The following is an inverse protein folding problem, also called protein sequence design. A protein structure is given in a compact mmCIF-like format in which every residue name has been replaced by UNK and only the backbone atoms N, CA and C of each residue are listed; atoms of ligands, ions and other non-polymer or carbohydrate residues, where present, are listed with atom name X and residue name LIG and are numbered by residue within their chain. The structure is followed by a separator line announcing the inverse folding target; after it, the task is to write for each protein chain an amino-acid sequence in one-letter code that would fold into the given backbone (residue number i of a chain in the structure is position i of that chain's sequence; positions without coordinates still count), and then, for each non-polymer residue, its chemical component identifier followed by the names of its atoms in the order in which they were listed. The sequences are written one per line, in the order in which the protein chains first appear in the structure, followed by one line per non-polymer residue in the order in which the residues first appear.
data_IF_823329161358
#
_entry.id   IF_823329161358
#
_cell.length_a   1.000
_cell.length_b   1.000
_cell.length_c   1.000
_cell.angle_alpha   90.00
_cell.angle_beta   90.00
_cell.angle_gamma   90.00
#
_symmetry.space_group_name_H-M   'P 1'
#
loop_
_entity.id
_entity.type
_entity.pdbx_description
1 polymer ?
#
# COMPACT_ATOMS: atom_id res chain seq x y z
N UNK A 1 -24.64 12.76 7.76
CA UNK A 1 -23.96 11.85 6.85
C UNK A 1 -22.77 11.99 7.41
N UNK A 2 -21.81 11.06 7.03
CA UNK A 2 -20.71 10.63 7.32
C UNK A 2 -20.16 10.01 6.36
N UNK A 3 -18.32 10.01 6.14
CA UNK A 3 -17.86 9.35 5.13
C UNK A 3 -17.02 8.59 6.24
N UNK A 4 -17.60 6.94 5.54
CA UNK A 4 -16.37 5.98 6.80
C UNK A 4 -15.36 5.59 5.76
N UNK A 5 -14.49 5.31 7.01
CA UNK A 5 -13.30 4.68 5.72
C UNK A 5 -12.65 3.89 6.97
N UNK A 6 -12.51 2.96 5.96
CA UNK A 6 -12.23 1.40 6.79
C UNK A 6 -10.43 0.73 6.78
N UNK A 7 -10.24 0.86 8.40
CA UNK A 7 -8.87 0.61 8.58
C UNK A 7 -8.33 -0.76 8.12
N UNK A 8 -6.60 -0.86 7.65
CA UNK A 8 -6.27 -2.11 7.76
C UNK A 8 -5.05 -2.19 8.62
N UNK A 9 -5.22 -3.59 9.04
CA UNK A 9 -3.86 -3.97 10.13
C UNK A 9 -3.41 -5.77 9.29
N UNK A 10 -2.61 -6.03 10.22
CA UNK A 10 -1.77 -7.50 9.72
C UNK A 10 -0.47 -7.82 10.34
N UNK A 11 -0.89 -9.10 11.33
CA UNK A 11 -0.24 -9.11 12.12
C UNK A 11 0.31 -8.23 13.82
N UNK A 12 -0.95 -7.52 13.72
CA UNK A 12 -1.12 -7.00 15.18
C UNK A 12 -0.31 -5.29 14.65
N UNK A 13 -0.16 -4.96 13.46
CA UNK A 13 0.48 -3.78 12.86
C UNK A 13 -0.20 -3.47 12.27
N UNK A 14 -0.54 -1.81 12.83
CA UNK A 14 -1.96 -0.95 11.36
C UNK A 14 -1.10 -0.91 10.08
N UNK A 15 -1.41 -0.51 9.03
CA UNK A 15 -0.99 -0.67 7.64
C UNK A 15 -0.79 0.85 7.64
N UNK A 16 0.30 1.61 6.68
CA UNK A 16 0.62 2.75 6.18
C UNK A 16 -0.64 3.17 5.60
N UNK A 17 -1.55 2.60 4.62
CA UNK A 17 -2.62 3.04 3.83
C UNK A 17 -3.74 3.25 4.60
N UNK A 18 -3.72 2.70 5.77
CA UNK A 18 -4.51 2.76 7.20
C UNK A 18 -4.39 4.52 7.21
N UNK A 19 -3.27 5.30 7.34
CA UNK A 19 -3.00 6.98 7.41
C UNK A 19 -3.80 7.50 6.25
N UNK A 20 -2.97 6.74 5.15
CA UNK A 20 -3.34 7.26 3.77
C UNK A 20 -4.94 7.95 3.71
N UNK A 21 -5.74 6.51 4.56
CA UNK A 21 -6.96 6.62 4.26
C UNK A 21 -7.54 7.46 5.32
N UNK A 22 -7.12 7.69 6.20
CA UNK A 22 -7.08 9.15 6.97
C UNK A 22 -7.53 10.42 6.08
N UNK A 23 -6.49 10.38 5.18
CA UNK A 23 -5.86 12.03 4.72
C UNK A 23 -6.92 12.24 3.55
N UNK A 24 -7.31 10.67 2.89
CA UNK A 24 -8.39 10.51 1.77
C UNK A 24 -9.88 10.77 2.30
N UNK A 25 -10.36 10.23 3.36
CA UNK A 25 -10.95 10.35 3.64
C UNK A 25 -11.43 11.96 4.49
N UNK A 26 -11.05 12.56 5.27
CA UNK A 26 -11.16 13.51 5.47
C UNK A 26 -11.35 15.29 4.59
N UNK A 27 -9.87 15.03 3.68
CA UNK A 27 -10.72 15.78 2.42
C UNK A 27 -11.99 15.14 1.61
N UNK A 28 -12.50 14.25 1.05
CA UNK A 28 -13.60 13.38 1.35
C UNK A 28 -14.79 14.22 1.81
N UNK A 29 -14.49 14.02 3.21
CA UNK A 29 -15.66 14.55 4.05
C UNK A 29 -15.64 16.36 4.46
N UNK A 30 -14.34 16.46 4.27
CA UNK A 30 -14.33 18.11 4.07
C UNK A 30 -15.15 18.89 2.80
N UNK A 31 -15.16 18.32 1.44
CA UNK A 31 -15.84 18.55 0.36
C UNK A 31 -17.23 17.88 0.43
N UNK A 32 -17.91 17.41 1.38
CA UNK A 32 -19.23 16.87 1.64
C UNK A 32 -19.98 17.79 2.62
N UNK A 33 -18.86 18.58 3.45
CA UNK A 33 -19.33 19.20 4.65
C UNK A 33 -19.93 18.15 5.45
N UNK A 34 -19.38 17.22 5.65
CA UNK A 34 -19.84 16.20 6.67
C UNK A 34 -18.50 15.53 7.83
N UNK A 35 -18.43 14.64 8.91
CA UNK A 35 -17.70 14.12 9.71
C UNK A 35 -17.32 13.20 8.81
N UNK A 36 -16.08 12.52 9.49
CA UNK A 36 -15.10 11.57 8.77
C UNK A 36 -15.01 10.70 10.27
N UNK A 37 -15.54 9.69 9.83
CA UNK A 37 -15.59 7.82 10.87
C UNK A 37 -14.52 7.20 10.35
N UNK A 38 -13.72 6.43 11.28
CA UNK A 38 -13.04 4.88 10.74
C UNK A 38 -13.69 3.62 11.48
N UNK A 39 -13.52 2.74 10.72
CA UNK A 39 -13.50 1.60 11.16
C UNK A 39 -12.75 0.62 11.08
N UNK A 40 -12.13 0.17 12.45
CA UNK A 40 -11.21 -0.83 13.05
C UNK A 40 -11.66 -2.25 13.19
N UNK A 41 -11.62 -2.73 12.73
CA UNK A 41 -11.95 -4.48 13.11
C UNK A 41 -10.41 -5.41 13.35
N UNK A 42 -10.87 -6.02 14.16
CA UNK A 42 -9.65 -6.80 14.73
C UNK A 42 -9.21 -7.12 16.25
N UNK A 43 -8.57 -8.08 16.79
CA UNK A 43 -8.62 -8.24 17.94
C UNK A 43 -7.90 -7.37 18.95
N UNK A 44 -6.85 -6.56 18.67
CA UNK A 44 -6.34 -5.58 19.37
C UNK A 44 -6.85 -3.81 18.73
N UNK A 45 -8.26 -3.67 18.78
CA UNK A 45 -9.18 -2.80 18.44
C UNK A 45 -8.50 -1.52 19.04
N UNK A 46 -8.07 -1.70 20.47
CA UNK A 46 -7.65 -0.20 21.69
C UNK A 46 -6.51 0.16 20.79
N UNK A 47 -5.47 -0.74 20.74
CA UNK A 47 -4.35 0.23 20.00
C UNK A 47 -4.37 0.05 18.51
N UNK A 48 -4.66 0.16 17.98
CA UNK A 48 -5.29 0.30 16.44
C UNK A 48 -5.75 1.21 16.56
N UNK A 49 -7.20 1.30 17.06
CA UNK A 49 -7.71 3.37 17.63
C UNK A 49 -6.61 4.10 17.78
N UNK A 50 -5.95 3.35 18.74
CA UNK A 50 -4.76 4.95 19.21
C UNK A 50 -3.51 4.88 18.34
N UNK A 51 -3.66 4.11 17.25
CA UNK A 51 -2.48 4.67 16.41
C UNK A 51 -2.92 5.21 15.21
N UNK A 52 -4.18 4.96 14.81
CA UNK A 52 -5.11 5.43 13.92
C UNK A 52 -5.63 6.99 14.31
N UNK A 53 -5.95 6.98 15.57
CA UNK A 53 -6.29 8.62 16.04
C UNK A 53 -5.34 9.73 15.42
N UNK A 54 -5.91 10.16 14.52
CA UNK A 54 -5.39 11.10 13.75
C UNK A 54 -6.36 12.80 13.67
N UNK A 55 -5.25 13.87 13.69
CA UNK A 55 -6.25 14.80 13.14
C UNK A 55 -6.98 14.98 12.06
N UNK A 56 -8.01 15.21 12.09
CA UNK A 56 -8.94 15.81 11.55
C UNK A 56 -10.35 13.96 11.10
N UNK A 57 -9.73 12.78 12.09
CA UNK A 57 -10.61 11.92 12.40
C UNK A 57 -11.99 12.18 13.37
N UNK A 58 -13.39 12.37 13.31
CA UNK A 58 -14.68 12.79 14.10
C UNK A 58 -14.60 11.61 15.30
N UNK A 59 -14.71 10.39 14.49
CA UNK A 59 -14.84 9.09 15.12
C UNK A 59 -14.28 7.72 14.92
N UNK A 60 -14.02 7.14 15.52
CA UNK A 60 -13.01 6.14 15.48
C UNK A 60 -14.34 4.78 16.04
N UNK A 61 -14.95 3.56 15.45
CA UNK A 61 -15.58 2.89 15.53
C UNK A 61 -14.64 1.56 15.57
N UNK A 62 -14.88 0.72 16.84
CA UNK A 62 -14.01 -0.39 17.06
C UNK A 62 -15.24 -1.27 16.82
N UNK A 63 -14.50 -2.80 16.16
CA UNK A 63 -14.99 -4.21 16.36
C UNK A 63 -14.44 -4.99 17.06
N UNK A 64 -14.28 -5.30 17.90
CA UNK A 64 -13.63 -6.36 18.64
C UNK A 64 -13.80 -7.58 18.25
N UNK A 65 -13.92 -8.12 16.66
CA UNK A 65 -13.72 -9.49 15.92
C UNK A 65 -12.99 -9.45 14.86
N UNK A 66 -12.11 -10.97 14.99
CA UNK A 66 -11.58 -11.55 14.45
C UNK A 66 -9.95 -10.92 15.20
N UNK A 67 -8.35 -11.78 15.12
CA UNK A 67 -7.36 -11.42 15.24
C UNK A 67 -7.16 -10.77 13.74
N UNK A 68 -7.11 -11.47 12.97
CA UNK A 68 -6.65 -11.26 11.29
C UNK A 68 -7.89 -10.95 10.64
N UNK A 69 -7.51 -10.35 9.34
CA UNK A 69 -8.23 -10.00 8.44
C UNK A 69 -9.24 -11.35 8.12
N UNK A 70 -10.45 -11.46 8.03
CA UNK A 70 -11.75 -12.07 7.44
C UNK A 70 -12.87 -11.76 6.88
N UNK A 71 -12.75 -12.09 5.64
CA UNK A 71 -13.91 -11.69 4.89
C UNK A 71 -15.11 -11.43 5.25
N UNK A 72 -15.96 -12.98 5.77
CA UNK A 72 -16.46 -12.94 6.41
C UNK A 72 -16.68 -11.67 7.81
N UNK A 73 -16.71 -11.44 8.22
CA UNK A 73 -16.27 -10.31 9.65
C UNK A 73 -16.58 -9.21 9.14
N UNK A 74 -15.59 -8.94 8.09
CA UNK A 74 -15.21 -7.77 7.45
C UNK A 74 -16.15 -7.18 7.08
N UNK A 75 -16.74 -8.01 6.08
CA UNK A 75 -18.61 -7.80 5.20
C UNK A 75 -19.54 -7.43 6.36
N UNK A 76 -19.54 -8.71 7.37
CA UNK A 76 -21.08 -8.26 8.51
C UNK A 76 -20.44 -7.29 9.29
N UNK A 77 -19.56 -6.58 9.44
CA UNK A 77 -19.57 -5.79 10.46
C UNK A 77 -19.64 -4.11 9.80
N UNK A 78 -18.87 -4.37 8.55
CA UNK A 78 -18.98 -2.98 7.85
C UNK A 78 -20.48 -2.72 7.66
N UNK A 79 -21.56 -3.94 6.97
CA UNK A 79 -23.08 -3.87 6.77
C UNK A 79 -23.53 -2.86 8.14
N UNK A 80 -23.42 -3.77 9.20
CA UNK A 80 -23.91 -3.42 9.89
C UNK A 80 -23.95 -1.97 10.52
N UNK A 81 -22.40 -1.19 10.65
CA UNK A 81 -21.86 -0.18 10.61
C UNK A 81 -22.46 0.69 9.64
N UNK A 82 -22.67 0.34 8.37
CA UNK A 82 -23.02 1.14 7.24
C UNK A 82 -24.80 1.69 7.07
N UNK A 83 -25.09 0.11 8.15
CA UNK A 83 -26.77 0.53 8.14
C UNK A 83 -27.06 1.37 9.42
N UNK A 84 -26.41 1.40 10.77
CA UNK A 84 -26.22 2.28 11.58
C UNK A 84 -26.02 3.73 11.35
N UNK A 85 -25.03 4.28 10.53
CA UNK A 85 -24.27 5.49 10.06
C UNK A 85 -24.86 5.92 8.72
N UNK A 86 -25.56 5.52 7.84
CA UNK A 86 -25.95 5.53 6.85
C UNK A 86 -24.73 6.80 6.13
N UNK A 87 -23.57 6.41 5.83
CA UNK A 87 -22.56 7.05 4.93
C UNK A 87 -23.13 7.27 4.17
N UNK A 88 -22.64 8.83 3.38
CA UNK A 88 -22.60 8.90 2.21
C UNK A 88 -21.40 8.07 0.82
N UNK A 89 -20.37 8.19 1.96
CA UNK A 89 -19.53 7.39 1.14
C UNK A 89 -18.84 6.48 2.16
N UNK A 90 -18.04 5.10 1.44
CA UNK A 90 -17.75 4.24 2.18
C UNK A 90 -16.22 4.12 1.08
N UNK A 91 -15.39 4.29 1.99
CA UNK A 91 -13.97 4.32 1.52
C UNK A 91 -13.23 2.80 2.46
N UNK A 92 -12.53 2.58 1.37
CA UNK A 92 -11.32 1.30 1.46
C UNK A 92 -10.11 1.52 1.09
N UNK A 93 -9.04 1.04 1.51
CA UNK A 93 -7.78 0.57 0.65
C UNK A 93 -7.93 0.01 -0.41
N UNK A 94 -7.31 0.26 -1.36
CA UNK A 94 -7.60 -0.68 -2.80
C UNK A 94 -6.70 -2.11 -2.59
N UNK A 95 -6.40 -2.64 -1.42
CA UNK A 95 -5.19 -3.78 -0.84
C UNK A 95 -6.06 -4.82 -1.31
N UNK A 96 -5.27 -5.97 -1.27
CA UNK A 96 -5.58 -7.48 -1.05
C UNK A 96 -7.29 -7.76 -0.50
N UNK A 97 -6.66 -7.12 0.70
CA UNK A 97 -8.11 -6.81 1.76
C UNK A 97 -9.19 -6.47 1.14
N UNK A 98 -8.95 -4.81 1.36
CA UNK A 98 -9.97 -4.34 0.50
C UNK A 98 -10.50 -4.70 -0.31
N UNK A 99 -10.00 -5.07 -1.82
CA UNK A 99 -10.53 -5.91 -3.18
C UNK A 99 -11.19 -6.97 -3.00
N UNK A 100 -11.38 -7.96 -1.45
CA UNK A 100 -12.11 -8.98 -1.39
C UNK A 100 -13.19 -8.57 -0.81
N UNK A 101 -13.15 -7.64 0.30
CA UNK A 101 -14.32 -7.73 0.93
C UNK A 101 -15.64 -6.25 0.17
N UNK A 102 -14.96 -5.22 -0.25
CA UNK A 102 -15.46 -3.72 -0.51
C UNK A 102 -16.46 -4.59 -1.63
N UNK A 103 -16.04 -5.08 -2.69
CA UNK A 103 -17.16 -5.51 -3.88
C UNK A 103 -18.47 -6.66 -3.04
N UNK A 104 -18.36 -7.48 -2.43
CA UNK A 104 -19.41 -8.28 -1.38
C UNK A 104 -19.96 -7.03 -0.52
N UNK A 105 -19.80 -5.90 -0.03
CA UNK A 105 -20.64 -5.32 0.75
C UNK A 105 -20.97 -4.57 -0.45
N UNK A 106 -20.56 -4.11 -1.29
CA UNK A 106 -21.14 -3.11 -2.05
C UNK A 106 -22.32 -3.72 -2.59
N UNK A 107 -22.74 -4.60 -3.10
CA UNK A 107 -23.18 -5.75 -3.84
C UNK A 107 -24.23 -6.06 -2.80
N UNK A 108 -23.78 -6.16 -1.99
CA UNK A 108 -25.24 -6.64 -0.54
C UNK A 108 -26.08 -4.86 -0.48
N UNK A 109 -25.36 -3.99 -0.26
CA UNK A 109 -25.58 -2.64 0.02
C UNK A 109 -26.40 -1.87 -1.22
N UNK A 110 -26.10 -2.63 -2.57
CA UNK A 110 -27.17 -1.62 -3.27
C UNK A 110 -26.32 -0.86 -3.62
N UNK A 111 -25.02 -0.42 -3.91
CA UNK A 111 -24.47 0.77 -3.88
C UNK A 111 -23.49 0.49 -4.59
N UNK A 112 -23.25 2.04 -5.45
CA UNK A 112 -22.08 1.65 -6.95
C UNK A 112 -20.36 1.75 -6.61
N UNK A 113 -19.89 0.82 -6.67
CA UNK A 113 -18.40 0.71 -6.53
C UNK A 113 -17.75 1.25 -7.70
N UNK A 114 -16.67 2.04 -7.25
CA UNK A 114 -15.40 2.56 -7.94
C UNK A 114 -14.10 2.25 -7.26
N UNK A 115 -13.30 0.73 -8.04
CA UNK A 115 -11.75 0.62 -7.50
C UNK A 115 -11.00 1.44 -8.01
N UNK A 116 -9.39 1.32 -7.14
CA UNK A 116 -8.90 1.43 -8.11
C UNK A 116 -8.35 3.29 -8.15
N UNK A 117 -9.26 4.21 -7.00
CA UNK A 117 -9.22 5.71 -7.14
C UNK A 117 -7.89 6.17 -6.98
N UNK A 118 -7.32 7.36 -7.74
CA UNK A 118 -6.30 7.85 -7.35
C UNK A 118 -6.49 9.34 -6.90
N UNK A 119 -7.66 9.76 -7.29
CA UNK A 119 -8.44 11.70 -7.18
C UNK A 119 -10.21 11.29 -7.08
N UNK A 120 -9.93 12.56 -6.26
CA UNK A 120 -11.86 12.70 -6.94
C UNK A 120 -12.07 14.01 -6.17
N UNK A 121 -13.15 14.69 -6.48
CA UNK A 121 -13.56 15.82 -6.22
C UNK A 121 -15.08 15.69 -5.96
N UNK A 122 -15.70 16.45 -4.84
CA UNK A 122 -17.06 16.69 -4.57
C UNK A 122 -17.64 17.74 -4.94
N UNK A 123 -17.83 18.33 -6.27
CA UNK A 123 -18.51 19.67 -6.57
C UNK A 123 -20.33 19.18 -7.11
N UNK A 124 -20.72 18.44 -6.45
CA UNK A 124 -22.20 18.17 -6.22
C UNK A 124 -22.52 16.81 -6.30
N UNK A 125 -22.04 16.04 -7.70
CA UNK A 125 -21.62 14.62 -8.03
C UNK A 125 -20.30 14.07 -7.21
N UNK A 126 -20.16 13.16 -6.79
CA UNK A 126 -18.71 12.74 -6.43
C UNK A 126 -17.97 12.10 -7.83
N UNK A 127 -17.05 13.00 -7.96
CA UNK A 127 -15.95 12.91 -9.64
C UNK A 127 -14.77 11.93 -8.80
N UNK A 128 -14.68 10.80 -9.19
CA UNK A 128 -13.65 9.88 -9.21
C UNK A 128 -12.67 9.74 -10.23
N UNK A 129 -11.36 10.12 -10.17
CA UNK A 129 -10.17 9.46 -11.01
C UNK A 129 -9.78 8.58 -10.94
N UNK A 130 -8.76 7.58 -11.81
CA UNK A 130 -8.63 6.18 -12.33
C UNK A 130 -7.62 6.16 -13.36
N UNK A 131 -6.75 5.63 -12.93
CA UNK A 131 -5.28 5.51 -14.18
C UNK A 131 -5.74 3.98 -15.00
N UNK A 132 -5.88 3.87 -15.98
CA UNK A 132 -6.02 2.84 -16.77
C UNK A 132 -4.42 2.41 -17.38
N UNK A 133 -4.23 1.25 -18.07
CA UNK A 133 -3.62 0.58 -19.08
C UNK A 133 -2.28 0.82 -18.09
N UNK A 134 -1.59 0.87 -17.50
CA UNK A 134 -0.36 1.30 -16.63
C UNK A 134 -0.08 2.89 -16.80
N UNK A 135 -1.01 3.58 -16.26
CA UNK A 135 -1.14 5.08 -16.00
C UNK A 135 -1.05 5.99 -17.13
N UNK A 136 -1.70 4.81 -18.14
CA UNK A 136 -1.55 5.99 -20.05
C UNK A 136 -3.10 6.71 -20.14
N UNK A 137 -3.94 6.45 -19.48
CA UNK A 137 -5.17 6.94 -19.57
C UNK A 137 -5.94 6.87 -18.16
N UNK A 138 -6.00 8.40 -17.92
CA UNK A 138 -7.04 8.49 -16.66
C UNK A 138 -8.41 8.67 -17.28
N UNK A 139 -9.43 8.07 -16.67
CA UNK A 139 -10.71 8.05 -16.40
C UNK A 139 -11.33 8.76 -15.35
N UNK A 140 -11.96 9.44 -15.72
CA UNK A 140 -13.31 10.23 -14.45
C UNK A 140 -14.22 9.74 -14.60
N UNK A 141 -14.89 9.11 -13.63
CA UNK A 141 -16.52 8.90 -13.14
C UNK A 141 -17.18 9.63 -12.48
N UNK A 142 -18.24 10.13 -13.20
CA UNK A 142 -19.42 11.06 -11.98
C UNK A 142 -20.18 9.64 -11.22
N UNK A 143 -20.15 10.17 -10.03
CA UNK A 143 -20.78 8.80 -9.29
C UNK A 143 -22.29 9.45 -9.04
N UNK A 144 -23.29 9.52 -9.35
CA UNK A 144 -24.41 9.75 -9.75
C UNK A 144 -25.74 9.12 -8.80
N UNK A 145 -25.17 8.93 -6.89
CA UNK A 145 -26.06 8.42 -6.18
C UNK A 145 -26.10 8.88 -4.83
N UNK A 146 -26.65 8.69 -4.04
CA UNK A 146 -26.95 9.01 -2.76
C UNK A 146 -25.91 8.39 -1.51
N UNK A 147 -25.39 7.11 -2.20
CA UNK A 147 -24.64 6.21 -1.26
C UNK A 147 -23.62 6.01 -2.21
N UNK A 148 -22.25 5.56 -2.23
CA UNK A 148 -21.05 5.16 -2.97
C UNK A 148 -19.97 4.35 -2.16
N UNK A 149 -19.31 3.33 -2.58
CA UNK A 149 -17.88 3.00 -2.27
C UNK A 149 -17.29 2.89 -2.95
N UNK A 150 -15.85 3.45 -2.63
CA UNK A 150 -14.97 3.68 -3.87
C UNK A 150 -13.70 2.97 -2.92
N UNK A 151 -12.67 2.31 -3.62
CA UNK A 151 -11.29 1.94 -2.83
C UNK A 151 -10.22 2.54 -3.16
N UNK A 152 -9.17 2.97 -2.14
CA UNK A 152 -8.69 4.24 -2.79
C UNK A 152 -7.17 3.40 -3.18
N UNK A 153 -6.15 3.48 -4.04
CA UNK A 153 -5.02 3.35 -4.30
C UNK A 153 -4.15 3.96 -2.94
N UNK A 154 -3.28 2.64 -2.16
CA UNK A 154 -2.04 2.86 -1.69
C UNK A 154 -1.15 3.88 -2.93
N UNK A 155 -0.15 4.51 -1.33
CA UNK A 155 0.94 5.36 -1.79
C UNK A 155 0.25 6.79 -3.02
N UNK A 156 -0.84 6.58 -2.74
CA UNK A 156 -1.40 8.22 -3.72
C UNK A 156 -1.53 9.32 -3.12
N UNK A 157 -1.56 9.03 -1.94
CA UNK A 157 -2.35 9.86 -0.33
C UNK A 157 -1.34 10.17 0.69
N UNK A 158 -0.99 11.02 1.03
CA UNK A 158 -0.37 11.93 2.23
C UNK A 158 -0.70 11.07 3.76
N UNK A 159 0.36 10.59 4.05
CA UNK A 159 0.15 9.52 5.64
C UNK A 159 -0.30 10.93 6.69
N UNK A 160 -1.44 10.85 7.13
CA UNK A 160 -1.56 11.64 8.21
C UNK A 160 -0.68 11.05 9.43
N UNK A 161 0.01 12.44 10.26
CA UNK A 161 1.29 12.53 11.10
C UNK A 161 0.79 12.71 12.39
N UNK A 162 0.26 13.77 12.14
CA UNK A 162 -0.70 14.45 13.57
C UNK A 162 -1.43 13.68 14.22
N UNK A 163 -1.22 13.27 15.91
CA UNK A 163 -2.24 12.97 16.84
C UNK A 163 -3.36 13.82 16.81
N UNK A 164 -4.70 12.90 16.80
CA UNK A 164 -6.46 13.54 16.71
C UNK A 164 -6.27 13.34 18.12
N UNK A 165 -7.97 14.01 18.47
CA UNK A 165 -8.40 13.92 19.25
C UNK A 165 -10.19 13.04 19.36
N UNK A 166 -10.35 11.95 18.06
CA UNK A 166 -11.10 11.30 18.08
C UNK A 166 -11.98 10.79 19.32
N UNK A 167 -13.51 10.87 19.28
CA UNK A 167 -14.18 10.19 19.65
C UNK A 167 -13.76 8.23 19.38
N UNK A 168 -13.83 7.33 20.57
CA UNK A 168 -13.49 5.84 20.15
C UNK A 168 -14.90 5.83 20.86
N UNK A 169 -15.38 4.92 19.85
CA UNK A 169 -16.83 4.09 20.03
C UNK A 169 -16.91 2.63 19.92
N UNK A 170 -16.86 1.96 20.93
CA UNK A 170 -17.09 0.34 20.72
C UNK A 170 -18.21 0.10 19.82
N UNK A 171 -18.03 -0.42 18.74
CA UNK A 171 -19.52 -0.91 18.06
C UNK A 171 -19.72 -2.70 17.81
N UNK A 172 -20.67 -3.21 18.66
CA UNK A 172 -20.58 -4.47 18.94
C UNK A 172 -21.49 -5.09 17.71
N UNK A 173 -20.77 -5.50 16.73
CA UNK A 173 -21.46 -6.33 15.57
C UNK A 173 -21.69 -7.39 15.48
N UNK A 174 -22.99 -8.28 15.62
CA UNK A 174 -23.44 -9.21 15.51
C UNK A 174 -22.80 -10.32 14.49
N UNK A 175 -21.99 -11.19 14.74
CA UNK A 175 -21.35 -11.85 13.80
C UNK A 175 -21.81 -12.90 13.76
N UNK A 176 -22.22 -13.31 12.72
CA UNK A 176 -22.79 -14.84 12.44
C UNK A 176 -21.59 -15.72 11.85
N UNK A 177 -21.12 -16.65 12.85
CA UNK A 177 -20.21 -17.34 12.62
C UNK A 177 -20.41 -18.23 11.47
N UNK A 178 -21.64 -19.16 11.42
CA UNK A 178 -22.14 -20.02 10.83
C UNK A 178 -22.02 -19.57 9.31
N UNK A 179 -22.09 -18.34 9.49
CA UNK A 179 -22.07 -17.73 7.54
C UNK A 179 -20.37 -17.26 7.23
N UNK A 180 -19.48 -17.38 8.27
CA UNK A 180 -17.96 -17.41 8.16
C UNK A 180 -17.33 -18.72 7.05
N UNK A 181 -17.47 -18.44 5.54
CA UNK A 181 -17.08 -19.48 4.80
C UNK A 181 -14.91 -20.11 5.34
N UNK A 182 -14.32 -19.19 5.63
CA UNK A 182 -12.52 -19.65 6.21
C UNK A 182 -12.12 -18.75 7.49
N UNK A 183 -11.60 -19.58 7.81
CA UNK A 183 -10.79 -19.73 9.27
C UNK A 183 -9.48 -18.96 9.01
N UNK A 184 -8.72 -18.30 9.24
CA UNK A 184 -7.03 -17.95 9.22
C UNK A 184 -7.03 -18.84 10.87
N UNK A 185 -6.05 -19.88 10.52
CA UNK A 185 -5.18 -20.73 11.48
C UNK A 185 -3.91 -20.43 11.61
N UNK A 186 -3.32 -19.36 11.00
CA UNK A 186 -1.75 -18.92 11.50
C UNK A 186 -1.22 -18.26 9.93
N UNK A 187 -0.04 -17.88 10.43
CA UNK A 187 1.05 -17.58 8.77
C UNK A 187 2.14 -18.19 9.37
N UNK A 188 2.11 -18.72 7.81
CA UNK A 188 3.56 -19.89 8.10
C UNK A 188 4.53 -19.15 7.01
N UNK A 189 6.04 -19.09 7.16
CA UNK A 189 6.96 -18.59 6.48
C UNK A 189 7.19 -19.24 5.54
N UNK A 190 6.95 -18.78 4.11
CA UNK A 190 7.86 -19.65 2.62
C UNK A 190 8.70 -18.83 2.05
N UNK A 191 9.75 -19.62 2.62
CA UNK A 191 11.09 -19.35 1.63
C UNK A 191 11.79 -18.06 2.95
N UNK A 192 13.18 -18.72 3.35
CA UNK A 192 14.33 -17.97 4.15
C UNK A 192 13.94 -16.57 4.29
N UNK A 193 13.65 -16.19 5.49
CA UNK A 193 13.08 -14.55 6.07
C UNK A 193 12.39 -13.77 5.54
N UNK A 194 10.93 -13.42 6.33
CA UNK A 194 10.02 -13.06 5.85
C UNK A 194 10.68 -11.77 6.10
N UNK A 195 11.12 -10.93 4.68
CA UNK A 195 11.31 -9.07 4.43
C UNK A 195 10.17 -9.00 3.80
N UNK A 196 9.73 -8.30 4.77
CA UNK A 196 8.17 -7.98 4.13
C UNK A 196 8.73 -6.34 3.16
N UNK A 197 8.85 -5.95 2.14
CA UNK A 197 9.70 -4.54 0.98
C UNK A 197 8.41 -3.51 1.19
N UNK A 198 7.35 -3.91 1.80
CA UNK A 198 6.42 -2.49 1.79
C UNK A 198 6.92 -1.83 2.93
N UNK A 199 7.70 -2.42 3.86
CA UNK A 199 7.77 -1.34 5.24
C UNK A 199 9.13 -0.88 5.07
N UNK A 200 10.42 -1.42 4.17
CA UNK A 200 11.39 -0.90 3.80
C UNK A 200 11.27 0.72 3.59
N UNK A 201 12.08 1.48 5.11
CA UNK A 201 12.57 2.70 4.63
C UNK A 201 13.52 2.76 3.58
N UNK A 202 14.71 2.09 3.49
CA UNK A 202 15.73 1.86 1.96
C UNK A 202 15.40 0.90 1.33
N UNK A 203 15.25 1.21 0.34
CA UNK A 203 15.20 -0.48 -1.19
C UNK A 203 16.35 -0.51 -1.98
N UNK A 204 17.31 -1.55 -1.59
CA UNK A 204 18.38 -1.23 -2.43
C UNK A 204 17.55 -2.99 -4.08
N UNK A 205 17.45 -2.61 -4.90
CA UNK A 205 16.36 -2.87 -6.04
C UNK A 205 17.36 -2.95 -7.10
N UNK A 206 17.70 -4.82 -7.59
CA UNK A 206 18.58 -5.55 -8.45
C UNK A 206 17.42 -5.42 -9.20
N UNK A 207 18.26 -5.14 -10.85
CA UNK A 207 17.23 -5.65 -12.15
C UNK A 207 18.17 -6.67 -12.96
N UNK A 208 18.25 -6.77 -14.31
CA UNK A 208 18.86 -7.52 -15.17
C UNK A 208 20.02 -7.39 -15.50
N UNK A 209 20.26 -5.73 -15.49
CA UNK A 209 21.77 -5.67 -15.34
C UNK A 209 22.70 -5.74 -14.64
N UNK A 210 22.72 -6.89 -13.37
CA UNK A 210 23.54 -7.66 -12.72
C UNK A 210 24.04 -8.72 -13.68
N UNK A 211 23.37 -9.51 -14.70
CA UNK A 211 23.65 -10.24 -15.47
C UNK A 211 23.22 -11.88 -15.38
N UNK A 212 24.01 -12.40 -13.99
CA UNK A 212 24.52 -13.40 -13.48
C UNK A 212 23.69 -13.63 -12.02
N UNK A 213 23.48 -14.76 -11.78
CA UNK A 213 23.02 -15.03 -10.44
C UNK A 213 23.86 -14.79 -9.36
N UNK A 214 25.31 -15.37 -9.61
CA UNK A 214 25.96 -14.99 -8.65
C UNK A 214 26.96 -14.00 -8.58
N UNK A 215 26.51 -12.91 -9.13
CA UNK A 215 26.58 -11.71 -8.82
C UNK A 215 25.32 -10.83 -7.95
N UNK A 216 24.64 -11.41 -7.71
CA UNK A 216 23.79 -10.77 -6.47
C UNK A 216 24.13 -10.76 -5.05
N UNK A 217 24.66 -11.46 -4.59
CA UNK A 217 26.05 -10.99 -3.54
C UNK A 217 26.25 -9.88 -2.86
N UNK A 218 27.03 -9.04 -4.52
CA UNK A 218 27.22 -7.81 -4.54
C UNK A 218 26.60 -6.99 -4.11
N UNK A 219 25.09 -6.63 -4.58
CA UNK A 219 23.95 -6.14 -4.49
C UNK A 219 23.23 -6.26 -2.38
N UNK A 220 23.30 -7.77 -1.96
CA UNK A 220 23.30 -7.91 -0.91
C UNK A 220 24.46 -7.16 0.10
N UNK A 221 25.53 -6.97 0.24
CA UNK A 221 26.23 -6.59 0.84
C UNK A 221 25.87 -5.59 0.64
N UNK A 222 25.61 -4.61 -0.48
CA UNK A 222 24.88 -2.94 -0.22
C UNK A 222 23.95 -2.83 0.13
N UNK A 223 23.07 -3.81 0.56
CA UNK A 223 21.63 -3.74 0.86
C UNK A 223 22.40 -3.70 2.44
N UNK A 224 23.06 -4.87 2.93
CA UNK A 224 23.19 -4.66 4.56
C UNK A 224 24.22 -3.85 4.90
N UNK A 225 25.16 -2.75 4.09
CA UNK A 225 26.23 -1.97 3.92
C UNK A 225 25.40 -0.88 4.60
N UNK A 226 24.05 -0.79 3.81
CA UNK A 226 23.04 1.03 4.11
C UNK A 226 22.31 0.50 5.17
N UNK A 227 22.06 -0.56 5.53
CA UNK A 227 21.32 -0.96 6.75
C UNK A 227 19.73 -1.34 5.81
N UNK A 228 19.43 -1.23 4.98
CA UNK A 228 18.59 -1.38 3.50
C UNK A 228 17.66 -2.86 3.07
N UNK A 229 16.66 -2.80 2.74
CA UNK A 229 16.10 -4.53 2.44
C UNK A 229 16.27 -4.72 0.79
N UNK A 230 17.11 -5.39 0.67
CA UNK A 230 16.97 -6.11 -0.65
C UNK A 230 15.65 -6.10 -1.31
N UNK A 231 15.66 -5.72 -2.64
CA UNK A 231 14.15 -5.82 -3.23
C UNK A 231 14.53 -6.12 -4.85
N UNK A 232 14.15 -6.18 -5.53
CA UNK A 232 14.71 -6.66 -7.10
C UNK A 232 13.18 -6.48 -8.00
N UNK A 233 13.54 -6.96 -9.41
CA UNK A 233 12.77 -6.34 -10.64
C UNK A 233 11.90 -7.49 -11.26
N UNK A 234 10.79 -7.88 -11.75
CA UNK A 234 10.71 -9.40 -12.04
C UNK A 234 10.98 -10.03 -12.74
N UNK A 235 12.13 -10.03 -13.58
CA UNK A 235 12.93 -10.61 -14.30
C UNK A 235 13.94 -11.20 -13.24
N UNK A 236 14.42 -11.20 -12.07
CA UNK A 236 15.37 -11.49 -10.87
C UNK A 236 14.16 -12.96 -10.61
N UNK A 237 13.13 -12.15 -10.48
CA UNK A 237 12.16 -13.50 -10.22
C UNK A 237 12.12 -14.45 -11.17
N UNK A 238 11.48 -14.31 -12.50
CA UNK A 238 11.42 -14.88 -13.36
C UNK A 238 12.07 -16.19 -13.27
N UNK A 239 13.51 -15.53 -13.21
CA UNK A 239 15.05 -16.46 -13.35
C UNK A 239 15.52 -17.41 -12.37
N UNK A 240 14.04 -16.88 -10.89
CA UNK A 240 14.62 -17.60 -9.76
C UNK A 240 15.78 -17.36 -8.81
N UNK A 241 16.03 -16.32 -9.15
CA UNK A 241 17.38 -15.80 -8.51
C UNK A 241 16.87 -15.33 -6.92
N UNK A 242 15.89 -14.33 -7.13
CA UNK A 242 15.04 -14.13 -5.81
C UNK A 242 13.64 -14.40 -5.36
N UNK A 243 12.89 -14.75 -4.53
CA UNK A 243 11.95 -15.28 -4.10
C UNK A 243 10.79 -13.87 -4.40
N UNK A 244 9.61 -14.28 -5.10
CA UNK A 244 8.75 -13.54 -5.51
C UNK A 244 8.11 -12.56 -4.28
N UNK A 245 8.31 -12.50 -3.26
CA UNK A 245 8.06 -11.29 -2.00
C UNK A 245 9.00 -10.25 -2.27
N UNK A 246 10.18 -10.06 -3.13
CA UNK A 246 11.23 -9.10 -3.35
C UNK A 246 10.99 -8.51 -4.68
N UNK A 247 9.60 -8.89 -5.21
CA UNK A 247 9.74 -8.79 -6.55
C UNK A 247 8.66 -7.41 -6.24
N UNK A 248 9.25 -5.46 -7.23
CA UNK A 248 8.76 -4.74 -7.22
C UNK A 248 8.01 -4.48 -8.29
N UNK A 249 6.71 -3.51 -8.64
CA UNK A 249 6.18 -3.27 -9.76
C UNK A 249 4.77 -4.07 -9.53
N UNK A 250 3.33 -3.97 -10.71
CA UNK A 250 2.68 -3.95 -11.19
C UNK A 250 2.25 -5.15 -10.90
N UNK A 251 3.06 -6.18 -11.16
CA UNK A 251 2.84 -7.80 -10.56
C UNK A 251 3.37 -8.27 -9.01
N UNK A 252 4.17 -7.33 -8.57
CA UNK A 252 4.83 -7.77 -7.20
C UNK A 252 3.86 -6.73 -5.88
N UNK A 253 5.13 -6.33 -5.48
CA UNK A 253 4.42 -5.48 -4.23
C UNK A 253 4.70 -3.84 -4.77
N UNK A 254 3.77 -2.91 -4.37
CA UNK A 254 4.08 -1.55 -4.06
C UNK A 254 4.56 -1.11 -2.96
N UNK A 255 5.32 -0.48 -3.14
CA UNK A 255 6.84 0.45 -2.02
C UNK A 255 6.82 1.61 -2.02
N UNK A 256 6.46 2.35 -1.10
CA UNK A 256 7.02 3.71 -0.97
C UNK A 256 8.05 3.64 0.00
N UNK A 257 9.38 3.55 0.02
CA UNK A 257 10.42 4.18 0.92
C UNK A 257 11.22 5.42 0.90
N UNK A 258 11.74 5.83 1.84
CA UNK A 258 12.24 7.06 1.95
C UNK A 258 13.60 7.02 0.70
N UNK A 259 13.98 5.74 0.15
CA UNK A 259 15.11 6.13 -0.60
C UNK A 259 14.52 4.45 -1.48
N UNK A 260 14.57 4.55 -2.40
CA UNK A 260 14.35 3.73 -3.68
C UNK A 260 16.03 3.85 -4.62
N UNK A 261 16.69 2.78 -4.70
CA UNK A 261 17.99 2.28 -4.97
C UNK A 261 18.01 1.41 -6.04
N UNK A 262 17.83 1.64 -7.60
CA UNK A 262 17.37 0.55 -8.49
C UNK A 262 18.90 0.57 -9.37
N UNK A 263 19.34 -0.70 -9.34
CA UNK A 263 20.90 -1.13 -9.72
C UNK A 263 20.56 -1.80 -11.26
N UNK A 264 20.64 -1.22 -12.05
CA UNK A 264 20.52 -2.29 -13.61
C UNK A 264 19.45 -2.61 -13.51
N UNK A 265 18.13 -1.91 -13.36
CA UNK A 265 17.11 -1.32 -13.79
C UNK A 265 16.50 -0.36 -14.55
N UNK A 266 15.83 -1.09 -15.76
CA UNK A 266 15.62 -0.26 -16.90
C UNK A 266 14.91 0.91 -16.50
N UNK A 267 13.95 0.69 -15.95
CA UNK A 267 12.93 1.46 -15.94
C UNK A 267 11.18 1.26 -16.53
N UNK A 268 11.06 -0.25 -16.85
CA UNK A 268 9.97 -0.60 -17.19
C UNK A 268 8.17 0.17 -16.54
N UNK A 269 7.50 0.88 -17.25
CA UNK A 269 6.07 1.03 -16.32
C UNK A 269 5.82 0.57 -15.91
N UNK A 270 5.60 -0.83 -15.62
CA UNK A 270 4.76 -2.03 -14.70
C UNK A 270 6.21 -2.02 -13.27
N UNK A 271 7.10 -1.80 -13.64
CA UNK A 271 8.03 -1.80 -12.68
C UNK A 271 8.02 -0.35 -11.73
N UNK A 272 8.36 0.99 -12.57
CA UNK A 272 7.65 2.62 -12.09
C UNK A 272 6.38 2.50 -11.42
N UNK A 273 5.70 1.95 -11.78
CA UNK A 273 3.73 1.48 -11.02
C UNK A 273 4.52 1.13 -9.98
N UNK A 274 5.31 0.18 -9.50
CA UNK A 274 5.42 -0.51 -8.00
C UNK A 274 6.20 0.24 -7.11
N UNK A 275 7.49 1.49 -7.43
CA UNK A 275 7.95 2.61 -6.89
C UNK A 275 8.39 4.55 -7.08
N UNK A 276 7.17 4.11 -8.27
CA UNK A 276 7.22 5.84 -8.05
C UNK A 276 6.82 6.57 -6.96
N UNK A 277 6.72 6.22 -5.49
CA UNK A 277 5.93 6.66 -4.62
C UNK A 277 7.19 6.72 -3.86
N UNK A 278 8.07 6.39 -3.75
CA UNK A 278 9.70 6.47 -2.90
C UNK A 278 10.29 7.73 -3.04
N UNK A 279 10.03 8.15 -1.65
CA UNK A 279 10.91 9.70 -1.76
C UNK A 279 12.07 10.19 -2.24
N UNK A 280 13.04 9.48 -2.90
CA UNK A 280 13.88 9.53 -3.31
C UNK A 280 14.60 8.32 -4.21
N UNK A 281 14.74 8.76 -5.41
CA UNK A 281 14.51 7.97 -6.03
C UNK A 281 16.22 7.76 -6.61
N UNK A 282 17.39 6.63 -6.49
CA UNK A 282 18.66 6.75 -6.67
C UNK A 282 18.85 5.77 -7.82
N UNK A 283 19.43 5.49 -9.54
CA UNK A 283 19.18 5.29 -10.18
C UNK A 283 20.97 4.71 -11.12
N UNK A 284 21.31 3.64 -11.41
CA UNK A 284 22.43 3.11 -11.65
C UNK A 284 22.25 2.36 -13.13
N UNK A 285 22.40 2.74 -13.68
CA UNK A 285 22.47 1.86 -15.23
C UNK A 285 23.62 2.45 -16.40
N UNK A 286 24.33 1.34 -16.88
CA UNK A 286 24.90 2.14 -18.09
C UNK A 286 24.15 2.54 -19.41
N UNK A 287 22.94 2.30 -19.74
CA UNK A 287 22.30 2.96 -20.70
C UNK A 287 22.03 4.69 -20.07
N UNK A 288 22.46 5.47 -20.66
CA UNK A 288 22.25 7.09 -20.27
C UNK A 288 20.67 7.47 -20.65
N UNK A 289 19.93 6.62 -21.63
CA UNK A 289 18.47 6.55 -22.19
C UNK A 289 17.78 5.73 -21.53
N UNK A 290 17.83 5.04 -20.11
CA UNK A 290 16.91 4.07 -19.32
C UNK A 290 15.75 5.08 -19.11
N UNK A 291 14.40 4.14 -19.28
CA UNK A 291 13.60 5.14 -18.77
C UNK A 291 13.28 5.37 -16.87
N UNK A 292 14.35 4.81 -16.57
CA UNK A 292 14.45 4.96 -15.43
C UNK A 292 14.58 5.95 -14.48
N UNK A 293 15.53 6.87 -15.72
CA UNK A 293 16.20 8.30 -15.23
C UNK A 293 15.16 9.26 -15.19
N UNK A 294 13.78 9.09 -16.37
CA UNK A 294 13.20 9.76 -16.38
C UNK A 294 12.33 10.45 -15.17
N UNK A 295 12.48 9.50 -14.23
CA UNK A 295 11.65 9.72 -12.63
C UNK A 295 12.93 9.80 -11.29
N UNK A 296 14.11 9.30 -11.74
CA UNK A 296 15.35 9.09 -10.76
C UNK A 296 15.58 10.84 -10.60
N UNK A 297 15.77 11.05 -8.94
CA UNK A 297 16.40 12.27 -8.45
C UNK A 297 17.68 12.50 -8.80
N UNK A 298 18.58 11.26 -8.24
CA UNK A 298 20.41 10.73 -8.92
C UNK A 298 20.20 9.93 -10.03
N UNK A 299 21.02 10.27 -10.58
CA UNK A 299 21.51 9.26 -11.55
C UNK A 299 23.11 8.90 -11.76
N UNK A 300 22.88 7.99 -12.28
CA UNK A 300 24.84 7.23 -12.42
C UNK A 300 24.97 6.56 -13.54
N UNK A 301 25.52 6.95 -14.49
CA UNK A 301 25.35 6.79 -15.78
C UNK A 301 26.84 5.48 -15.40
N UNK A 302 27.23 4.82 -15.34
CA UNK A 302 28.28 4.09 -15.30
C UNK A 302 27.76 2.44 -15.23
N UNK A 303 29.00 1.35 -15.14
CA UNK A 303 28.77 -0.03 -14.82
C UNK A 303 28.79 -0.27 -13.49
N UNK A 304 27.80 -0.80 -12.98
CA UNK A 304 26.97 -1.36 -11.48
C UNK A 304 28.41 -2.28 -10.64
N UNK A 305 29.25 -2.94 -11.48
CA UNK A 305 30.82 -3.78 -11.15
C UNK A 305 31.71 -2.76 -10.50
N UNK A 306 31.47 -1.03 -11.57
CA UNK A 306 32.46 -0.47 -10.95
C UNK A 306 32.07 0.58 -9.44
N UNK A 307 30.36 0.73 -10.04
CA UNK A 307 29.97 1.86 -8.67
C UNK A 307 29.52 1.16 -7.61
N UNK A 308 29.07 0.02 -7.46
CA UNK A 308 28.19 -0.88 -6.53
C UNK A 308 29.84 -1.32 -5.59
N UNK A 309 30.82 -1.50 -5.81
CA UNK A 309 32.07 -1.89 -5.05
C UNK A 309 32.44 -0.46 -4.20
N UNK A 310 32.64 0.45 -5.04
CA UNK A 310 33.17 1.98 -4.21
C UNK A 310 31.99 2.58 -3.22
N UNK A 311 30.80 2.18 -3.64
CA UNK A 311 29.47 2.33 -2.49
C UNK A 311 29.63 2.13 -1.47
N UNK A 312 29.51 0.57 -1.59
CA UNK A 312 29.69 -0.26 0.08
C UNK A 312 31.54 0.10 0.61
N UNK A 313 32.19 0.52 -0.09
CA UNK A 313 33.83 1.25 0.17
C UNK A 313 33.39 2.58 1.54
N UNK A 314 32.82 3.30 0.43
CA UNK A 314 32.30 4.40 0.76
C UNK A 314 31.54 4.54 2.27
N UNK A 315 30.26 3.61 2.74
CA UNK A 315 29.65 3.46 3.29
C UNK A 315 30.20 2.63 4.65
N UNK A 316 31.54 2.11 4.13
CA UNK A 316 32.30 1.28 5.58
C UNK A 316 32.19 -0.37 5.48
N UNK A 317 31.33 -0.64 4.25
CA UNK A 317 31.17 -1.94 3.95
C UNK A 317 32.74 -3.11 3.32
N UNK A 318 32.46 -4.20 2.87
CA UNK A 318 33.64 -4.63 2.38
C UNK A 318 33.08 -4.93 0.91
N UNK A 319 33.40 -5.09 -0.08
CA UNK A 319 32.92 -5.48 -1.56
C UNK A 319 33.07 -6.67 -1.46
N UNK A 320 32.22 -7.87 -1.80
CA UNK A 320 32.80 -9.33 -1.86
C UNK A 320 33.16 -8.94 -3.63
N UNK A 321 34.45 -10.26 -3.51
CA UNK A 321 35.02 -10.17 -5.18
C UNK A 321 33.91 -11.15 -5.99
N UNK A 322 33.60 -10.08 -6.84
CA UNK A 322 32.64 -10.41 -8.34
C UNK A 322 33.44 -10.57 -9.79
#
# INVERSE_FOLDING_TARGET
MTVLAVTEHRRGDVRDVSFEMVTAGRRLADDLDTDLALAVIGGEVESFAASVNREGVDTIYTVDEGEEFNHGVYTQAIEQLHAELEPTALLAPNSVNGLDYTPAVAESLDIPLVTDVVDFEANGALEVTREQYGGKVETTYDLDADQYAVTIRPAEWPKAESTGDATVEPFDADIDDDAIGATVNGFEEVGGGDVDITEADVLVSVGRGIDEEENIPLIEELADTLGATLSSSRPIVDNGWLPKNRQVGQSGKVVTPDVYIAIGISGAVQHVAGMKGADTIVAINTDPNAPIYDIADYGIVDDLFDVVPELIEQFGGEAPDV
#
